data_IF_784102978514
#
_entry.id   IF_784102978514
#
_cell.length_a   1.000
_cell.length_b   1.000
_cell.length_c   1.000
_cell.angle_alpha   90.00
_cell.angle_beta   90.00
_cell.angle_gamma   90.00
#
_symmetry.space_group_name_H-M   'P 1'
#
loop_
_entity.id
_entity.type
_entity.pdbx_description
1 polymer ?
#
# COMPACT_ATOMS: atom_id res chain seq x y z
N UNK A 1 21.34 24.08 70.87
CA UNK A 1 19.59 24.31 70.56
C UNK A 1 19.25 23.25 69.47
N UNK A 2 18.75 22.34 69.88
CA UNK A 2 18.28 21.43 68.29
C UNK A 2 16.93 22.37 67.27
N UNK A 3 18.20 22.63 66.38
CA UNK A 3 17.08 23.36 65.01
C UNK A 3 16.50 22.42 64.22
N UNK A 4 15.12 22.49 64.36
CA UNK A 4 13.90 21.90 64.42
C UNK A 4 13.76 21.91 62.88
N UNK A 5 14.99 21.09 61.83
CA UNK A 5 14.70 21.02 60.54
C UNK A 5 12.86 20.37 60.11
N UNK A 6 12.31 22.24 59.89
CA UNK A 6 11.14 21.43 59.49
C UNK A 6 10.95 20.79 57.83
N UNK A 7 9.93 19.94 58.11
CA UNK A 7 10.01 18.58 56.60
C UNK A 7 8.79 19.88 55.93
N UNK A 8 8.55 20.96 55.71
CA UNK A 8 7.42 21.52 54.73
C UNK A 8 8.46 21.55 53.22
N UNK A 9 9.71 22.08 53.04
CA UNK A 9 10.10 22.36 52.36
C UNK A 9 10.44 21.07 51.47
N UNK A 10 10.62 20.14 52.33
CA UNK A 10 10.66 18.79 51.14
C UNK A 10 9.61 18.21 50.54
N UNK A 11 8.50 18.66 51.79
CA UNK A 11 6.96 18.36 50.85
C UNK A 11 6.38 18.78 49.66
N UNK A 12 6.74 20.15 49.42
CA UNK A 12 6.36 20.83 48.40
C UNK A 12 7.46 20.99 47.67
N UNK A 13 8.86 20.36 47.55
CA UNK A 13 9.72 19.75 46.24
C UNK A 13 9.32 18.84 45.47
N UNK A 14 8.90 17.30 46.71
CA UNK A 14 7.93 16.67 46.01
C UNK A 14 6.23 17.04 45.14
N UNK A 15 6.05 17.61 45.76
CA UNK A 15 4.62 17.78 44.85
C UNK A 15 4.98 18.72 43.77
N UNK A 16 5.84 19.59 43.50
CA UNK A 16 6.07 20.12 42.35
C UNK A 16 7.36 19.30 41.05
N UNK A 17 7.98 18.19 41.76
CA UNK A 17 8.37 17.36 41.07
C UNK A 17 7.29 16.33 40.35
N UNK A 18 6.35 15.86 41.25
CA UNK A 18 5.25 15.05 40.99
C UNK A 18 4.30 16.10 39.63
N UNK A 19 4.23 17.37 40.33
CA UNK A 19 3.57 18.11 38.93
C UNK A 19 4.30 18.08 37.93
N UNK A 20 5.42 18.18 37.58
CA UNK A 20 6.27 18.46 36.83
C UNK A 20 6.65 16.80 35.97
N UNK A 21 6.31 15.62 36.28
CA UNK A 21 6.46 14.43 35.97
C UNK A 21 5.23 14.59 35.46
N UNK A 22 3.92 14.81 35.71
CA UNK A 22 2.61 14.94 35.39
C UNK A 22 2.11 15.36 33.97
N UNK A 23 2.68 16.77 34.10
CA UNK A 23 3.25 17.90 33.08
C UNK A 23 3.76 17.20 31.60
N UNK A 24 5.04 16.47 32.15
CA UNK A 24 5.91 16.33 31.01
C UNK A 24 5.32 15.21 30.71
N UNK A 25 4.59 13.84 31.37
CA UNK A 25 4.10 12.77 30.84
C UNK A 25 2.28 13.11 29.99
N UNK A 26 1.70 13.94 30.61
CA UNK A 26 0.68 14.52 29.87
C UNK A 26 1.19 15.10 28.22
N UNK A 27 2.57 15.63 28.42
CA UNK A 27 3.12 16.51 27.36
C UNK A 27 3.56 15.50 26.53
N UNK A 28 4.34 13.93 27.12
CA UNK A 28 4.76 13.61 26.13
C UNK A 28 3.84 12.72 25.38
N UNK A 29 2.87 12.10 26.05
CA UNK A 29 1.43 11.92 25.58
C UNK A 29 0.57 12.17 24.67
N UNK A 30 0.69 13.59 24.74
CA UNK A 30 -0.02 14.23 23.96
C UNK A 30 0.89 14.24 22.73
N UNK A 31 1.95 14.24 22.37
CA UNK A 31 2.59 14.55 21.41
C UNK A 31 3.77 13.27 20.79
N UNK A 32 3.12 11.81 21.52
CA UNK A 32 3.80 10.21 21.13
C UNK A 32 2.08 10.36 20.90
N UNK A 33 1.01 10.52 21.21
CA UNK A 33 -0.31 9.60 20.76
C UNK A 33 -0.34 10.02 19.31
N UNK A 34 -1.17 8.51 19.02
CA UNK A 34 -1.43 8.43 17.49
C UNK A 34 -2.72 9.20 17.30
N UNK A 35 -2.08 10.49 16.10
CA UNK A 35 -3.33 11.41 15.58
C UNK A 35 -3.55 11.00 14.55
N UNK A 36 -4.78 10.99 14.11
CA UNK A 36 -5.26 10.36 13.13
C UNK A 36 -5.47 12.03 11.92
N UNK A 37 -5.44 11.73 10.95
CA UNK A 37 -5.73 13.06 10.22
C UNK A 37 -7.32 13.25 10.06
N UNK A 38 -7.97 13.61 10.32
CA UNK A 38 -9.72 13.75 10.40
C UNK A 38 -9.50 14.81 9.00
N UNK A 39 -10.10 14.21 8.01
CA UNK A 39 -10.66 14.41 7.00
C UNK A 39 -12.26 14.56 7.00
N UNK A 40 -12.52 16.42 6.80
CA UNK A 40 -13.92 16.81 7.04
C UNK A 40 -14.65 16.24 6.07
N UNK A 41 -15.50 15.61 6.07
CA UNK A 41 -16.80 14.54 4.69
C UNK A 41 -18.20 15.78 4.80
N UNK A 42 -18.35 16.19 3.39
CA UNK A 42 -19.59 16.74 3.65
C UNK A 42 -20.68 16.20 2.79
N UNK A 43 -22.20 16.90 3.35
CA UNK A 43 -22.80 15.90 2.32
C UNK A 43 -23.54 16.56 0.68
N UNK A 44 -23.06 15.98 0.00
CA UNK A 44 -23.19 16.37 -1.23
C UNK A 44 -24.50 15.90 -1.93
N UNK A 45 -25.78 15.43 -1.33
CA UNK A 45 -26.77 14.54 -1.76
C UNK A 45 -27.37 16.18 -1.50
N UNK A 46 -26.80 17.01 -1.12
CA UNK A 46 -27.54 18.77 -1.06
C UNK A 46 -27.00 19.94 -1.84
N UNK A 47 -26.10 19.00 -3.32
CA UNK A 47 -26.26 19.90 -4.03
C UNK A 47 -26.84 19.73 -5.57
N UNK A 48 -27.85 20.84 -5.79
CA UNK A 48 -28.67 20.81 -7.09
C UNK A 48 -27.87 19.94 -8.46
N UNK A 49 -28.63 19.22 -8.98
CA UNK A 49 -28.42 18.67 -10.13
C UNK A 49 -27.56 19.85 -11.09
N UNK A 50 -28.06 20.80 -10.90
CA UNK A 50 -28.22 22.36 -11.95
C UNK A 50 -26.59 22.89 -11.81
N UNK A 51 -25.72 22.33 -10.52
CA UNK A 51 -24.49 23.08 -10.30
C UNK A 51 -23.43 22.28 -11.35
N UNK A 52 -23.94 21.00 -12.25
CA UNK A 52 -23.14 21.16 -13.52
C UNK A 52 -23.56 21.32 -14.86
N UNK A 53 -24.85 22.65 -15.06
CA UNK A 53 -25.03 23.43 -15.92
C UNK A 53 -24.13 24.06 -16.19
N UNK A 54 -24.01 23.99 -17.82
CA UNK A 54 -22.84 24.47 -18.42
C UNK A 54 -21.93 24.61 -18.22
N UNK A 55 -20.99 23.37 -17.62
CA UNK A 55 -19.50 22.35 -17.38
C UNK A 55 -19.57 22.03 -18.56
N UNK A 56 -18.37 22.47 -19.51
CA UNK A 56 -18.05 21.79 -20.92
C UNK A 56 -17.05 20.71 -20.44
N UNK A 57 -17.32 20.05 -20.89
CA UNK A 57 -16.17 18.65 -20.81
C UNK A 57 -14.97 19.09 -21.22
N UNK A 58 -14.17 19.02 -20.30
CA UNK A 58 -12.61 19.77 -20.85
C UNK A 58 -12.20 18.16 -21.30
N UNK A 59 -12.34 18.17 -22.58
CA UNK A 59 -11.34 16.93 -23.36
C UNK A 59 -10.04 17.55 -23.08
N UNK A 60 -9.39 16.68 -22.52
CA UNK A 60 -7.96 16.91 -22.74
C UNK A 60 -7.46 17.47 -23.69
N UNK A 61 -6.78 18.46 -23.86
CA UNK A 61 -5.99 18.83 -24.40
C UNK A 61 -4.83 18.33 -24.24
N UNK A 62 -4.37 16.81 -24.91
CA UNK A 62 -3.73 15.69 -24.40
C UNK A 62 -2.06 16.52 -25.68
N UNK A 63 -1.71 17.23 -24.84
CA UNK A 63 -0.31 17.12 -25.07
C UNK A 63 0.15 15.75 -24.95
N UNK A 64 0.93 15.23 -25.75
CA UNK A 64 1.98 14.03 -25.58
C UNK A 64 2.76 13.80 -23.89
N UNK A 65 2.25 12.67 -23.59
CA UNK A 65 2.96 12.62 -22.23
C UNK A 65 4.70 12.44 -22.17
N UNK A 66 5.28 13.85 -21.62
CA UNK A 66 6.53 13.88 -21.78
C UNK A 66 7.11 12.23 -21.19
N UNK A 67 6.95 11.92 -20.21
CA UNK A 67 6.90 10.42 -19.93
C UNK A 67 5.60 9.54 -19.91
N UNK A 68 5.72 8.34 -20.61
CA UNK A 68 4.48 6.93 -19.90
C UNK A 68 5.71 5.94 -19.56
N UNK A 69 5.16 6.07 -18.29
CA UNK A 69 5.36 4.71 -17.51
C UNK A 69 4.78 3.60 -17.75
N UNK A 70 6.10 2.15 -18.32
CA UNK A 70 5.61 1.29 -18.74
C UNK A 70 4.15 0.57 -18.26
N UNK A 71 3.66 -0.42 -18.72
CA UNK A 71 2.71 -1.16 -18.38
C UNK A 71 3.66 -2.34 -17.94
N UNK A 72 4.27 -2.32 -17.38
CA UNK A 72 5.02 -3.52 -16.21
C UNK A 72 5.18 -3.82 -14.97
N UNK A 73 4.56 -4.60 -14.27
CA UNK A 73 4.77 -4.65 -12.71
C UNK A 73 6.14 -5.66 -11.97
N UNK A 74 6.54 -5.23 -11.25
CA UNK A 74 7.29 -6.01 -10.47
C UNK A 74 7.80 -6.30 -8.87
N UNK A 75 7.73 -7.40 -8.89
CA UNK A 75 7.80 -8.21 -7.71
C UNK A 75 8.55 -9.21 -7.13
N UNK A 76 9.12 -8.44 -5.63
CA UNK A 76 10.59 -9.26 -5.57
C UNK A 76 10.26 -10.20 -4.68
N UNK A 77 10.56 -11.70 -4.94
CA UNK A 77 10.41 -12.90 -3.80
C UNK A 77 11.49 -13.47 -4.11
N UNK A 78 12.69 -13.57 -2.75
CA UNK A 78 13.77 -14.33 -2.29
C UNK A 78 13.34 -15.29 -1.83
N UNK A 79 13.97 -16.69 -2.06
CA UNK A 79 13.59 -17.96 -1.47
C UNK A 79 14.50 -18.03 0.05
N UNK A 80 13.62 -18.17 1.05
CA UNK A 80 14.09 -18.68 2.57
C UNK A 80 14.61 -20.12 2.34
N UNK A 81 14.23 -20.70 2.04
CA UNK A 81 14.66 -22.07 1.28
C UNK A 81 15.28 -22.21 0.00
N UNK A 82 16.11 -22.09 -0.68
CA UNK A 82 16.64 -22.42 -1.67
C UNK A 82 16.06 -23.48 -2.76
N UNK A 83 15.51 -24.90 -1.85
CA UNK A 83 14.69 -25.69 -2.72
C UNK A 83 13.12 -25.57 -3.09
N UNK A 84 12.80 -24.38 -2.02
CA UNK A 84 11.35 -24.55 -2.28
C UNK A 84 11.01 -22.72 -2.56
N UNK A 85 10.25 -22.51 -3.74
CA UNK A 85 9.41 -21.50 -4.17
C UNK A 85 7.84 -21.63 -3.96
N UNK A 86 7.76 -20.73 -2.86
CA UNK A 86 6.15 -21.19 -1.79
C UNK A 86 5.55 -19.66 -2.10
N UNK A 87 4.70 -19.43 -2.69
CA UNK A 87 3.76 -18.22 -2.49
C UNK A 87 2.30 -18.99 -1.41
N UNK A 88 2.45 -17.57 -0.66
CA UNK A 88 0.48 -17.40 -0.31
C UNK A 88 -0.39 -17.27 -0.71
N UNK A 89 -1.48 -16.83 0.01
CA UNK A 89 -2.72 -16.51 -0.41
C UNK A 89 -2.59 -14.98 -1.06
N UNK A 90 -2.42 -14.19 -0.23
CA UNK A 90 -1.97 -12.81 -0.02
C UNK A 90 -1.09 -12.27 -1.11
N UNK A 91 0.13 -12.97 -1.56
CA UNK A 91 1.13 -12.61 -2.54
C UNK A 91 0.41 -12.80 -3.80
N UNK A 92 -0.73 -13.87 -3.71
CA UNK A 92 -1.75 -14.23 -5.27
C UNK A 92 -2.06 -13.68 -5.27
N UNK A 93 -3.50 -12.67 -4.29
CA UNK A 93 -4.28 -11.92 -4.06
C UNK A 93 -3.70 -10.33 -4.51
N UNK A 94 -2.73 -10.00 -3.97
CA UNK A 94 -1.85 -8.65 -4.84
C UNK A 94 -1.69 -8.98 -6.05
N UNK A 95 -0.83 -9.84 -6.82
CA UNK A 95 -0.13 -10.33 -7.96
C UNK A 95 -1.53 -10.81 -8.98
N UNK A 96 -2.37 -11.16 -8.52
CA UNK A 96 -3.92 -11.19 -9.27
C UNK A 96 -4.41 -9.98 -9.74
N UNK A 97 -5.06 -9.22 -8.16
CA UNK A 97 -5.57 -7.95 -8.49
C UNK A 97 -4.54 -6.91 -9.36
N UNK A 98 -3.41 -7.16 -9.68
CA UNK A 98 -2.55 -6.40 -10.42
C UNK A 98 -2.80 -7.28 -12.20
N UNK A 99 -2.97 -7.92 -12.04
CA UNK A 99 -3.68 -8.67 -13.41
C UNK A 99 -4.58 -7.91 -13.72
N UNK A 100 -5.43 -8.24 -12.72
CA UNK A 100 -6.96 -8.07 -13.49
C UNK A 100 -7.39 -6.40 -13.57
N UNK A 101 -6.75 -5.58 -12.96
CA UNK A 101 -7.36 -3.98 -12.79
C UNK A 101 -6.17 -3.45 -13.51
N UNK A 102 -4.65 -4.00 -13.64
CA UNK A 102 -3.96 -3.08 -14.87
C UNK A 102 -3.39 -3.30 -15.95
N UNK A 103 -3.95 -5.33 -16.26
CA UNK A 103 -3.85 -5.70 -17.60
C UNK A 103 -2.31 -5.24 -18.07
N UNK A 104 -1.30 -5.81 -17.05
CA UNK A 104 0.33 -5.44 -17.65
C UNK A 104 0.38 -6.19 -18.88
N UNK A 105 1.84 -5.72 -19.20
CA UNK A 105 1.95 -6.54 -20.44
C UNK A 105 3.03 -7.56 -19.83
N UNK A 106 3.64 -7.34 -18.85
CA UNK A 106 4.20 -8.00 -17.90
C UNK A 106 4.25 -8.27 -16.72
N UNK A 107 4.41 -8.98 -15.80
CA UNK A 107 4.69 -9.16 -14.21
C UNK A 107 5.67 -9.89 -13.99
N UNK A 108 6.59 -9.43 -13.83
CA UNK A 108 8.09 -9.65 -13.63
C UNK A 108 8.04 -10.09 -11.88
N UNK A 109 8.26 -11.49 -12.14
CA UNK A 109 8.64 -12.42 -10.77
C UNK A 109 9.98 -11.82 -10.45
N UNK A 110 10.86 -11.14 -9.48
CA UNK A 110 12.18 -11.53 -9.67
C UNK A 110 12.63 -12.39 -8.65
N UNK A 111 13.51 -13.74 -8.74
CA UNK A 111 13.50 -14.09 -7.62
C UNK A 111 14.67 -15.25 -8.00
N UNK A 112 15.37 -15.40 -7.03
CA UNK A 112 16.60 -16.35 -6.87
C UNK A 112 16.49 -17.71 -6.93
N UNK A 113 14.70 -17.87 -6.97
CA UNK A 113 14.74 -19.64 -7.42
C UNK A 113 15.52 -20.10 -8.63
N UNK A 114 16.19 -21.61 -8.83
CA UNK A 114 16.49 -21.76 -10.11
C UNK A 114 15.37 -22.74 -11.25
N UNK A 115 15.52 -22.52 -12.30
CA UNK A 115 14.50 -23.44 -13.07
C UNK A 115 14.34 -24.68 -12.84
N UNK A 116 15.00 -25.35 -12.36
CA UNK A 116 14.05 -26.60 -11.32
C UNK A 116 13.43 -26.18 -10.16
N UNK A 117 13.52 -25.21 -9.60
CA UNK A 117 13.05 -24.98 -8.75
C UNK A 117 11.22 -24.63 -9.10
N UNK A 118 11.70 -23.35 -9.66
CA UNK A 118 10.47 -23.33 -10.47
C UNK A 118 9.65 -24.28 -11.26
N UNK A 119 10.49 -25.12 -11.90
CA UNK A 119 9.27 -26.51 -12.68
C UNK A 119 8.77 -27.39 -11.49
N UNK A 120 9.72 -27.26 -10.38
CA UNK A 120 8.95 -28.31 -9.51
C UNK A 120 7.79 -27.52 -9.07
N UNK A 121 7.47 -26.07 -8.49
CA UNK A 121 6.65 -24.99 -8.17
C UNK A 121 5.62 -25.71 -9.04
N UNK A 122 5.65 -25.37 -10.11
CA UNK A 122 4.62 -25.28 -10.88
C UNK A 122 3.79 -26.85 -11.35
N UNK A 123 4.62 -27.74 -11.40
CA UNK A 123 3.79 -29.32 -11.05
C UNK A 123 3.29 -29.65 -9.83
N UNK A 124 4.19 -29.31 -8.49
CA UNK A 124 3.68 -29.30 -6.85
C UNK A 124 3.86 -28.75 -6.04
N UNK A 125 4.12 -27.18 -6.29
CA UNK A 125 3.36 -26.58 -5.63
C UNK A 125 2.46 -25.65 -4.56
N UNK A 126 2.35 -25.00 -3.76
CA UNK A 126 1.09 -24.84 -3.44
C UNK A 126 -0.14 -24.91 -4.46
N UNK A 127 -1.47 -24.35 -4.05
CA UNK A 127 -1.79 -24.25 -5.23
C UNK A 127 -1.98 -22.59 -5.71
N UNK A 128 -1.74 -21.54 -4.58
CA UNK A 128 -1.30 -20.35 -4.71
C UNK A 128 -0.49 -19.99 -5.40
N UNK A 129 0.89 -20.88 -5.44
CA UNK A 129 2.30 -21.00 -6.12
C UNK A 129 1.64 -21.12 -7.42
N UNK A 130 1.01 -22.58 -7.76
CA UNK A 130 0.30 -22.53 -8.66
C UNK A 130 -0.49 -21.43 -9.73
N UNK A 131 -1.56 -21.40 -9.10
CA UNK A 131 -2.07 -19.91 -9.53
C UNK A 131 -1.13 -18.92 -10.15
N UNK A 132 0.10 -18.22 -9.12
CA UNK A 132 0.65 -17.07 -9.74
C UNK A 132 1.68 -17.28 -11.07
N UNK A 133 1.73 -19.02 -10.94
CA UNK A 133 2.71 -19.21 -11.91
C UNK A 133 1.85 -19.21 -13.24
N UNK A 134 0.53 -19.55 -13.23
CA UNK A 134 -0.04 -19.82 -14.22
C UNK A 134 -0.71 -18.89 -15.15
N UNK A 135 -0.87 -17.41 -14.66
CA UNK A 135 -1.15 -15.84 -15.13
C UNK A 135 -0.35 -16.09 -16.07
N UNK A 136 -0.74 -15.42 -17.42
CA UNK A 136 0.05 -15.19 -18.92
C UNK A 136 1.17 -14.55 -18.74
N UNK A 137 0.50 -13.08 -18.15
CA UNK A 137 1.94 -12.03 -18.30
C UNK A 137 2.11 -12.11 -17.27
N UNK A 138 2.90 -13.43 -16.43
CA UNK A 138 3.78 -13.76 -15.38
C UNK A 138 5.13 -14.26 -16.32
N UNK A 139 6.02 -13.48 -15.72
CA UNK A 139 7.70 -13.74 -16.21
C UNK A 139 8.29 -13.70 -14.95
N UNK A 140 9.03 -15.02 -15.09
CA UNK A 140 10.19 -15.13 -14.37
C UNK A 140 11.11 -14.59 -14.63
N UNK A 141 11.92 -13.55 -13.60
CA UNK A 141 12.84 -13.11 -14.08
C UNK A 141 14.19 -13.72 -12.73
N UNK A 142 15.03 -14.41 -13.20
CA UNK A 142 16.13 -14.94 -12.41
C UNK A 142 16.94 -13.76 -11.97
N UNK A 143 17.14 -13.20 -10.71
CA UNK A 143 18.44 -12.71 -9.86
C UNK A 143 19.18 -13.08 -8.76
N UNK A 144 19.97 -12.73 -8.57
CA UNK A 144 20.90 -12.67 -7.10
C UNK A 144 20.70 -12.14 -5.96
N UNK A 145 20.37 -12.54 -5.15
CA UNK A 145 20.06 -11.94 -3.72
C UNK A 145 21.08 -10.92 -3.44
N UNK A 146 21.39 -9.37 -3.38
CA UNK A 146 22.70 -8.66 -2.89
C UNK A 146 23.00 -9.58 -1.85
N UNK A 147 24.49 -9.49 -1.42
CA UNK A 147 24.59 -9.64 -0.12
C UNK A 147 25.38 -8.43 0.54
N UNK A 148 26.08 -7.39 -0.44
CA UNK A 148 26.18 -6.47 0.04
C UNK A 148 26.50 -5.33 -0.44
N UNK A 149 26.97 -4.12 -0.46
CA UNK A 149 26.50 -2.67 -0.77
C UNK A 149 27.91 -2.70 -1.99
N UNK A 150 28.46 -1.95 -2.84
CA UNK A 150 29.26 -1.36 -3.58
C UNK A 150 31.16 -0.96 -2.49
N UNK A 151 30.78 -0.48 -1.12
CA UNK A 151 31.68 0.13 -0.36
C UNK A 151 31.64 -1.33 0.58
N UNK A 152 30.64 -2.43 0.12
CA UNK A 152 31.01 -3.79 1.49
C UNK A 152 30.24 -3.91 2.47
N UNK A 153 29.49 -2.93 2.86
CA UNK A 153 28.77 -3.15 4.09
C UNK A 153 27.66 -4.26 3.61
N UNK A 154 27.04 -4.83 4.51
CA UNK A 154 26.84 -6.00 4.29
C UNK A 154 25.05 -5.95 4.10
N UNK A 155 24.28 -6.66 3.64
CA UNK A 155 22.91 -6.24 3.55
C UNK A 155 22.51 -7.90 3.68
N UNK A 156 21.95 -7.47 5.64
CA UNK A 156 21.56 -9.19 5.96
C UNK A 156 19.91 -9.52 5.56
N UNK A 157 19.59 -8.52 5.70
CA UNK A 157 17.68 -8.54 5.99
C UNK A 157 17.55 -9.12 4.39
N UNK A 158 16.34 -9.81 4.14
CA UNK A 158 15.83 -9.93 2.81
C UNK A 158 14.94 -9.01 1.95
N UNK A 159 14.27 -8.47 3.29
CA UNK A 159 13.82 -6.54 2.87
C UNK A 159 14.72 -5.51 2.66
N UNK A 160 16.18 -5.73 2.46
CA UNK A 160 16.69 -5.09 2.20
C UNK A 160 17.17 -5.36 1.08
N UNK A 161 17.61 -6.57 0.71
CA UNK A 161 17.92 -7.18 -0.52
C UNK A 161 16.85 -6.85 -1.45
N UNK A 162 15.36 -7.14 -0.97
CA UNK A 162 14.18 -6.35 -2.10
C UNK A 162 13.94 -5.40 -2.30
N UNK A 163 14.84 -4.74 -1.31
CA UNK A 163 14.95 -2.97 -1.82
C UNK A 163 16.12 -2.44 -2.80
N UNK A 164 17.11 -3.32 -2.63
CA UNK A 164 18.05 -3.16 -4.21
C UNK A 164 17.68 -3.45 -5.16
N UNK A 165 16.74 -4.92 -5.12
CA UNK A 165 15.88 -5.26 -6.13
C UNK A 165 15.02 -4.36 -6.65
N UNK A 166 14.41 -3.95 -6.30
CA UNK A 166 13.32 -2.96 -6.56
C UNK A 166 13.78 -1.62 -7.01
N UNK A 167 14.96 -1.83 -6.83
CA UNK A 167 15.22 -0.13 -7.61
C UNK A 167 16.14 -0.80 -8.71
N UNK A 168 16.71 -1.86 -9.07
CA UNK A 168 17.12 -2.23 -9.66
C UNK A 168 16.56 -2.27 -10.87
N UNK A 169 15.45 -3.02 -10.67
CA UNK A 169 14.34 -3.25 -11.62
C UNK A 169 13.28 -2.23 -12.11
N UNK A 170 13.12 -0.97 -11.59
CA UNK A 170 12.88 0.69 -11.72
C UNK A 170 13.46 1.09 -12.39
N UNK A 171 14.68 1.32 -12.49
CA UNK A 171 15.59 1.74 -12.91
C UNK A 171 15.72 1.29 -14.49
N UNK A 172 16.10 -0.17 -14.72
CA UNK A 172 16.28 -1.27 -15.86
C UNK A 172 14.95 -1.15 -16.93
N UNK A 173 13.60 -1.49 -16.23
CA UNK A 173 12.89 -1.50 -17.12
C UNK A 173 12.01 -0.89 -16.90
N UNK A 174 11.72 0.73 -15.87
CA UNK A 174 11.08 1.63 -15.30
C UNK A 174 9.94 0.01 -15.15
N UNK A 175 8.42 0.82 -15.14
CA UNK A 175 7.28 0.32 -14.70
C UNK A 175 6.75 0.54 -13.28
N UNK A 176 6.01 -0.59 -12.57
CA UNK A 176 5.55 -0.04 -11.51
C UNK A 176 5.91 -1.96 -10.99
N UNK A 177 6.42 -1.05 -9.50
CA UNK A 177 6.76 -2.51 -8.42
C UNK A 177 5.96 -2.31 -7.10
N UNK A 178 5.80 -3.17 -6.73
CA UNK A 178 4.60 -3.68 -5.34
C UNK A 178 5.39 -4.48 -4.46
N UNK A 179 5.20 -4.54 -3.57
CA UNK A 179 5.94 -5.15 -2.34
C UNK A 179 4.44 -6.28 -2.52
N UNK A 180 4.52 -7.30 -2.06
CA UNK A 180 3.80 -8.28 -1.91
C UNK A 180 2.13 -8.26 -0.99
N UNK A 181 2.20 -7.55 -0.08
CA UNK A 181 1.36 -7.07 0.80
C UNK A 181 0.15 -5.70 0.28
N UNK A 182 0.95 -4.99 -0.94
CA UNK A 182 0.25 -3.80 -1.54
C UNK A 182 -0.82 -4.67 -2.92
N UNK A 183 -1.66 -4.30 -2.32
CA UNK A 183 -2.88 -5.26 -3.24
C UNK A 183 -3.15 -3.66 -4.22
N UNK A 184 -3.57 -3.92 -5.59
CA UNK A 184 -4.01 -3.33 -6.27
C UNK A 184 -5.50 -3.14 -6.33
N UNK A 185 -6.60 -2.23 -6.20
CA UNK A 185 -7.87 -2.18 -5.90
C UNK A 185 -8.54 -1.30 -7.54
N UNK A 186 -7.82 -0.77 -8.11
CA UNK A 186 -8.63 -0.61 -9.23
C UNK A 186 -7.21 -0.07 -10.47
N UNK A 187 -7.47 0.37 -11.28
CA UNK A 187 -6.84 1.18 -12.87
C UNK A 187 -5.78 2.05 -12.36
N UNK A 188 -4.68 2.16 -12.87
CA UNK A 188 -3.71 2.91 -12.20
C UNK A 188 -3.07 4.06 -13.69
N UNK A 189 -3.69 3.55 -15.33
CA UNK A 189 -3.53 3.58 -16.32
C UNK A 189 -3.02 5.79 -16.33
N UNK A 190 -4.26 6.15 -15.72
CA UNK A 190 -4.35 8.33 -15.33
C UNK A 190 -2.76 8.22 -14.76
N UNK A 191 -2.19 7.51 -13.79
CA UNK A 191 -0.86 7.75 -13.31
C UNK A 191 0.48 7.52 -14.45
N UNK A 192 0.18 6.34 -14.69
CA UNK A 192 0.85 5.87 -15.95
C UNK A 192 1.52 7.32 -16.78
N UNK A 193 0.51 7.49 -17.53
CA UNK A 193 0.24 8.60 -18.83
C UNK A 193 -0.26 9.42 -18.08
N UNK A 194 0.16 9.85 -16.89
CA UNK A 194 0.17 11.70 -16.01
C UNK A 194 1.84 12.47 -16.72
N UNK A 195 2.68 11.57 -17.63
CA UNK A 195 3.65 12.80 -18.11
C UNK A 195 4.66 12.73 -17.19
N UNK A 196 5.09 11.84 -15.82
CA UNK A 196 5.81 11.93 -14.61
C UNK A 196 7.05 10.90 -15.27
N UNK A 197 7.74 10.99 -15.23
CA UNK A 197 8.98 10.27 -14.75
C UNK A 197 8.97 9.04 -13.53
N UNK A 198 8.51 9.96 -12.47
CA UNK A 198 8.09 9.22 -11.41
C UNK A 198 7.15 9.22 -11.23
N UNK A 199 5.72 8.45 -10.02
CA UNK A 199 4.91 8.57 -9.56
C UNK A 199 4.94 7.77 -8.36
N UNK A 200 4.80 8.25 -7.34
CA UNK A 200 5.35 7.98 -5.83
C UNK A 200 4.55 8.15 -4.25
N UNK A 201 3.63 7.23 -3.42
CA UNK A 201 2.89 7.87 -2.31
C UNK A 201 3.21 8.11 -1.03
N UNK A 202 2.99 9.03 -0.85
CA UNK A 202 3.53 9.38 0.57
C UNK A 202 3.00 8.15 1.86
N UNK A 203 3.56 7.69 2.73
CA UNK A 203 3.77 7.21 3.88
C UNK A 203 2.79 7.73 4.71
N UNK A 204 1.27 5.97 5.19
CA UNK A 204 0.31 6.89 6.09
C UNK A 204 1.30 6.29 7.22
N UNK A 205 1.53 7.54 8.78
CA UNK A 205 1.67 7.33 10.16
C UNK A 205 0.48 8.09 11.10
N UNK A 206 1.02 7.61 12.04
CA UNK A 206 0.02 7.95 13.05
C UNK A 206 1.02 8.22 13.90
N UNK A 207 1.98 8.40 14.41
CA UNK A 207 3.25 9.54 14.97
C UNK A 207 3.54 10.64 13.81
N UNK A 208 3.36 11.24 14.72
CA UNK A 208 3.62 12.61 13.71
C UNK A 208 5.26 12.33 13.64
N UNK A 209 5.75 11.07 14.01
CA UNK A 209 7.75 11.12 13.53
C UNK A 209 7.86 10.62 11.98
N UNK A 210 6.88 10.14 11.98
CA UNK A 210 6.94 9.65 10.23
C UNK A 210 6.31 10.63 9.44
N UNK A 211 5.18 11.16 9.68
CA UNK A 211 4.64 12.36 8.66
C UNK A 211 5.32 12.78 8.04
N UNK A 212 5.10 12.58 6.57
CA UNK A 212 5.59 13.66 5.37
C UNK A 212 7.15 12.51 4.86
N UNK A 213 6.78 11.28 5.44
CA UNK A 213 8.03 10.46 4.52
C UNK A 213 6.87 9.54 3.32
N UNK A 214 7.71 8.95 2.26
CA UNK A 214 7.62 8.59 0.92
C UNK A 214 7.72 7.22 1.20
N UNK A 215 6.70 6.15 0.73
CA UNK A 215 6.96 4.81 0.82
C UNK A 215 7.14 4.14 -0.28
N UNK A 216 8.21 3.09 -0.15
CA UNK A 216 9.18 2.35 -1.45
C UNK A 216 8.41 1.30 -1.01
N UNK A 217 7.02 0.73 -1.20
CA UNK A 217 6.35 -0.52 -1.37
C UNK A 217 5.58 -0.33 -2.79
N UNK A 218 5.19 1.15 -2.89
CA UNK A 218 4.37 1.01 -4.43
C UNK A 218 5.20 2.34 -5.23
N UNK A 219 5.71 2.01 -6.03
CA UNK A 219 6.59 3.11 -7.09
C UNK A 219 6.75 2.93 -8.41
N UNK A 220 6.44 3.93 -9.27
CA UNK A 220 6.14 3.75 -10.45
C UNK A 220 7.12 4.50 -11.25
N UNK A 221 7.77 4.21 -12.52
CA UNK A 221 8.97 4.83 -12.86
C UNK A 221 9.57 4.70 -14.29
N UNK A 222 9.68 5.51 -15.32
CA UNK A 222 10.30 5.48 -16.56
C UNK A 222 11.83 4.76 -16.00
N UNK A 223 12.03 4.26 -17.46
CA UNK A 223 13.33 3.52 -16.86
C UNK A 223 14.01 4.32 -17.40
N UNK A 224 15.44 4.62 -16.50
CA UNK A 224 16.67 5.16 -16.24
C UNK A 224 15.67 6.83 -16.14
N UNK A 225 15.08 6.76 -15.47
CA UNK A 225 14.47 8.41 -14.83
C UNK A 225 15.42 9.17 -13.71
N UNK A 226 15.75 9.93 -13.67
CA UNK A 226 16.62 10.65 -12.90
C UNK A 226 16.84 10.32 -11.44
N UNK A 227 15.88 10.60 -10.99
CA UNK A 227 15.31 9.63 -9.34
C UNK A 227 15.82 7.88 -9.63
N UNK A 228 15.63 7.71 -10.27
CA UNK A 228 15.53 5.69 -10.27
C UNK A 228 16.78 5.77 -10.26
N UNK A 229 17.97 6.34 -11.68
CA UNK A 229 18.94 6.25 -11.30
C UNK A 229 20.00 6.81 -10.19
N UNK A 230 20.03 7.89 -10.09
CA UNK A 230 20.44 8.34 -8.90
C UNK A 230 20.10 7.93 -7.11
N UNK A 231 19.09 7.54 -7.01
CA UNK A 231 18.28 6.42 -5.73
C UNK A 231 19.08 5.30 -5.55
N UNK A 232 19.19 4.54 -6.76
CA UNK A 232 19.83 3.27 -6.99
C UNK A 232 21.15 3.40 -6.32
N UNK A 233 22.21 4.67 -7.14
CA UNK A 233 23.28 4.62 -6.47
C UNK A 233 23.66 4.76 -5.54
N UNK A 234 22.73 5.92 -4.95
CA UNK A 234 22.84 6.67 -3.42
C UNK A 234 22.16 5.54 -2.28
N UNK A 235 21.47 4.59 -3.05
CA UNK A 235 21.20 3.33 -1.65
C UNK A 235 22.78 2.36 -1.66
N UNK A 236 23.18 2.05 -2.76
CA UNK A 236 24.78 1.91 -2.58
C UNK A 236 25.51 2.43 -1.54
N UNK A 237 25.35 3.84 -1.59
CA UNK A 237 26.41 4.95 -1.21
C UNK A 237 25.92 4.48 0.16
N UNK A 238 24.61 5.03 1.02
CA UNK A 238 23.92 5.24 2.15
C UNK A 238 23.86 4.42 2.79
N UNK A 239 23.37 3.45 2.53
CA UNK A 239 23.02 2.01 2.94
C UNK A 239 23.71 1.53 4.00
N UNK A 240 23.55 1.63 5.40
CA UNK A 240 23.86 1.61 7.33
C UNK A 240 23.24 0.36 7.76
N UNK A 241 22.40 -0.49 7.41
CA UNK A 241 21.47 -1.65 7.61
C UNK A 241 20.43 -1.18 8.34
N UNK A 242 19.99 0.39 8.66
CA UNK A 242 19.33 0.55 9.49
C UNK A 242 17.77 0.55 8.28
N UNK A 243 16.60 -0.16 9.27
CA UNK A 243 15.25 -0.28 8.46
C UNK A 243 15.43 0.70 7.37
N UNK A 244 15.04 1.71 7.40
CA UNK A 244 14.49 3.16 6.79
C UNK A 244 15.41 3.72 6.08
N UNK A 245 17.20 3.88 6.35
CA UNK A 245 17.50 4.98 5.53
C UNK A 245 17.85 5.20 4.31
N UNK A 246 18.35 3.76 3.56
CA UNK A 246 18.21 3.55 2.39
C UNK A 246 16.67 3.42 1.18
N UNK A 247 15.43 3.05 2.37
CA UNK A 247 14.20 2.52 1.78
C UNK A 247 13.55 3.78 1.80
N UNK A 248 13.48 4.53 3.00
CA UNK A 248 12.37 5.72 3.24
C UNK A 248 13.20 7.20 3.36
N UNK A 249 13.90 7.04 3.90
CA UNK A 249 14.54 8.43 4.24
C UNK A 249 15.07 8.76 2.72
N UNK A 250 16.16 8.48 2.30
CA UNK A 250 16.73 8.35 0.92
C UNK A 250 15.57 8.91 -0.09
N UNK A 251 14.78 8.01 -0.35
CA UNK A 251 13.84 8.66 -0.93
C UNK A 251 12.80 9.50 -0.87
N UNK A 252 12.72 9.98 0.57
CA UNK A 252 11.78 10.53 1.10
C UNK A 252 12.85 12.80 0.13
N UNK A 253 13.96 12.31 0.13
CA UNK A 253 15.23 13.64 0.58
C UNK A 253 14.68 13.66 -1.22
N UNK A 254 15.12 12.74 -1.94
CA UNK A 254 15.59 12.71 -3.09
C UNK A 254 13.98 13.13 -3.89
N UNK A 255 13.15 12.82 -3.53
CA UNK A 255 11.84 12.70 -4.14
C UNK A 255 11.15 13.94 -4.15
N UNK A 256 11.57 14.74 -2.94
CA UNK A 256 10.63 16.19 -2.74
C UNK A 256 12.11 16.77 -3.22
N UNK A 257 13.39 16.84 -3.23
CA UNK A 257 13.90 17.89 -4.17
C UNK A 257 14.01 17.58 -5.50
N UNK A 258 13.80 16.59 -5.99
CA UNK A 258 13.42 16.13 -7.49
C UNK A 258 12.12 16.63 -7.87
N UNK A 259 11.05 16.81 -6.91
CA UNK A 259 9.98 16.98 -7.17
C UNK A 259 9.56 18.74 -8.31
N UNK A 260 10.98 19.62 -7.86
CA UNK A 260 10.86 20.56 -8.52
C UNK A 260 11.47 20.62 -9.66
N UNK A 261 11.65 19.31 -10.16
CA UNK A 261 12.43 19.21 -11.24
C UNK A 261 11.07 19.08 -12.16
N UNK A 262 10.88 19.99 -13.84
CA UNK A 262 9.40 19.67 -14.40
C UNK A 262 9.25 18.16 -15.11
N UNK A 263 8.22 17.38 -14.45
CA UNK A 263 7.65 15.91 -14.76
C UNK A 263 8.64 15.00 -14.42
N UNK A 264 9.66 15.23 -13.49
CA UNK A 264 10.59 14.14 -12.45
C UNK A 264 10.09 13.51 -11.69
N UNK A 265 9.06 13.91 -10.70
CA UNK A 265 8.85 13.30 -9.32
C UNK A 265 6.93 13.77 -9.43
N UNK A 266 6.08 12.72 -9.38
CA UNK A 266 4.59 13.19 -9.47
C UNK A 266 4.54 12.80 -7.90
N UNK A 267 4.24 13.28 -6.14
CA UNK A 267 4.02 12.50 -4.71
C UNK A 267 2.58 12.90 -4.79
N UNK A 268 2.02 12.18 -4.61
CA UNK A 268 0.86 11.43 -3.96
C UNK A 268 0.45 11.49 -2.93
N UNK A 269 -0.71 11.86 -2.23
CA UNK A 269 -0.91 11.96 -0.72
C UNK A 269 -1.21 10.31 -0.43
N UNK A 270 -0.74 9.93 0.64
CA UNK A 270 -0.75 8.27 1.39
C UNK A 270 -1.93 7.76 0.88
N UNK A 271 -2.99 7.69 0.77
CA UNK A 271 -4.38 7.32 0.78
C UNK A 271 -4.33 6.71 -0.37
N UNK A 272 -3.47 7.52 -1.76
CA UNK A 272 -3.15 6.61 -3.09
C UNK A 272 -3.10 5.26 -3.01
N UNK A 273 -1.72 5.12 -2.36
CA UNK A 273 -1.14 3.71 -2.09
C UNK A 273 -0.89 3.22 -0.75
N UNK A 274 -0.96 3.96 0.38
CA UNK A 274 -0.76 3.49 1.67
C UNK A 274 -2.02 4.28 2.71
N UNK A 275 -3.13 3.61 2.36
CA UNK A 275 -4.12 4.27 3.53
C UNK A 275 -4.15 3.60 4.61
N UNK A 276 -3.30 3.08 5.19
CA UNK A 276 -3.37 2.67 6.74
C UNK A 276 -1.68 2.26 6.84
N UNK A 277 -1.25 3.06 8.07
CA UNK A 277 -0.11 2.42 8.64
C UNK A 277 0.42 1.27 9.33
N UNK A 278 1.13 0.93 9.03
CA UNK A 278 2.56 -0.01 9.43
C UNK A 278 1.89 -0.70 11.53
N UNK A 279 1.41 0.66 11.72
CA UNK A 279 1.13 0.68 13.42
C UNK A 279 -0.10 -0.28 13.70
N UNK A 280 0.18 -0.56 14.87
CA UNK A 280 -0.96 -1.75 15.41
C UNK A 280 -2.38 -1.14 15.59
N UNK A 281 -2.98 -0.04 15.53
CA UNK A 281 -4.26 0.59 15.89
C UNK A 281 -4.85 0.75 14.29
N UNK A 282 -3.69 0.68 13.52
CA UNK A 282 -4.18 1.43 11.81
C UNK A 282 -4.86 -0.46 11.10
N UNK A 283 -3.95 -1.32 12.03
CA UNK A 283 -4.06 -2.90 11.03
C UNK A 283 -5.59 -3.42 12.14
N UNK A 284 -5.44 -3.36 13.27
CA UNK A 284 -7.08 -3.38 14.00
C UNK A 284 -7.81 -3.06 13.19
N UNK A 285 -7.90 -1.33 12.66
CA UNK A 285 -9.14 -1.04 12.16
C UNK A 285 -9.11 -1.54 10.47
N UNK A 286 -8.18 -1.64 9.75
CA UNK A 286 -8.17 -3.05 8.78
C UNK A 286 -8.52 -4.28 8.47
N UNK A 287 -8.07 -5.22 9.46
CA UNK A 287 -8.33 -6.71 9.92
C UNK A 287 -9.37 -7.04 10.66
N UNK A 288 -9.74 -6.22 11.82
CA UNK A 288 -10.74 -6.89 12.85
C UNK A 288 -12.02 -7.07 12.30
N UNK A 289 -12.75 -8.12 12.40
CA UNK A 289 -13.86 -8.37 12.27
C UNK A 289 -14.97 -7.90 13.36
N UNK A 290 -15.74 -7.01 12.15
CA UNK A 290 -17.18 -6.33 12.82
C UNK A 290 -18.51 -7.13 13.25
N UNK A 291 -18.70 -7.30 14.38
CA UNK A 291 -19.42 -8.40 14.87
C UNK A 291 -20.66 -8.75 14.17
N UNK A 292 -21.20 -7.51 13.24
CA UNK A 292 -22.49 -7.55 13.29
C UNK A 292 -22.06 -6.18 12.06
N UNK A 293 -21.59 -6.87 10.85
CA UNK A 293 -21.50 -5.67 9.49
C UNK A 293 -23.28 -5.63 8.98
N UNK A 294 -23.61 -4.62 9.47
CA UNK A 294 -25.36 -4.60 8.06
C UNK A 294 -24.07 -5.12 6.67
N UNK A 295 -24.64 -6.20 6.19
CA UNK A 295 -24.28 -6.73 5.23
C UNK A 295 -24.95 -5.66 4.01
N UNK A 296 -24.19 -4.34 3.59
CA UNK A 296 -24.70 -3.72 2.80
C UNK A 296 -24.59 -4.45 1.51
N UNK A 297 -26.36 -4.37 1.55
CA UNK A 297 -26.98 -4.82 0.75
C UNK A 297 -26.86 -4.58 -0.38
N UNK A 298 -25.39 -4.08 -1.27
CA UNK A 298 -24.98 -4.32 -2.48
C UNK A 298 -24.72 -5.15 -2.64
N UNK A 299 -25.80 -6.08 -3.42
CA UNK A 299 -26.20 -7.38 -4.41
C UNK A 299 -24.86 -8.07 -4.81
N UNK A 300 -24.45 -9.10 -4.86
CA UNK A 300 -24.05 -9.90 -5.41
C UNK A 300 -23.94 -9.45 -7.19
N UNK A 301 -25.04 -8.81 -7.43
CA UNK A 301 -25.29 -8.33 -8.89
C UNK A 301 -25.58 -6.28 -8.58
N UNK A 302 -23.92 -5.66 -9.51
CA UNK A 302 -24.52 -4.58 -9.57
C UNK A 302 -23.34 -4.07 -8.79
N UNK A 303 -22.30 -4.17 -8.86
CA UNK A 303 -20.76 -3.52 -8.45
C UNK A 303 -19.82 -4.15 -10.12
N UNK A 304 -20.67 -4.38 -10.68
CA UNK A 304 -20.31 -4.05 -12.34
C UNK A 304 -20.55 -2.31 -12.59
N UNK A 305 -19.88 -1.43 -11.69
CA UNK A 305 -19.99 -0.33 -11.84
C UNK A 305 -19.01 -0.23 -12.86
N UNK A 306 -19.61 0.07 -14.15
CA UNK A 306 -19.23 0.85 -15.32
C UNK A 306 -17.85 1.60 -15.06
N UNK A 307 -16.59 1.17 -15.02
CA UNK A 307 -16.17 2.36 -15.40
C UNK A 307 -16.28 3.12 -16.83
N UNK A 308 -17.74 3.48 -16.89
CA UNK A 308 -18.34 4.83 -17.46
C UNK A 308 -17.49 5.79 -16.73
N UNK A 309 -16.34 6.64 -17.75
CA UNK A 309 -15.87 7.52 -17.49
C UNK A 309 -16.76 8.92 -16.15
N UNK A 310 -16.46 8.74 -15.73
CA UNK A 310 -16.12 9.75 -14.45
C UNK A 310 -15.25 11.15 -14.87
N UNK A 311 -16.07 11.34 -15.89
CA UNK A 311 -15.00 12.00 -17.06
C UNK A 311 -15.97 13.81 -16.90
N UNK A 312 -17.30 13.57 -16.68
CA UNK A 312 -18.49 15.01 -16.66
C UNK A 312 -18.24 14.96 -14.84
N UNK A 313 -18.57 16.18 -14.87
CA UNK A 313 -19.22 17.08 -13.95
C UNK A 313 -20.75 16.20 -13.55
N UNK A 314 -21.59 15.76 -13.72
CA UNK A 314 -22.70 14.46 -13.28
C UNK A 314 -22.52 13.92 -13.00
N UNK A 315 -21.26 12.94 -13.75
CA UNK A 315 -21.24 11.33 -13.19
C UNK A 315 -20.63 11.97 -11.95
N UNK A 316 -19.49 12.59 -11.50
CA UNK A 316 -18.70 12.88 -10.23
C UNK A 316 -19.50 13.00 -9.46
N UNK A 317 -20.71 14.13 -9.38
CA UNK A 317 -21.41 14.23 -8.67
C UNK A 317 -22.26 13.31 -8.20
N UNK A 318 -22.96 12.33 -9.29
CA UNK A 318 -23.85 11.04 -9.23
C UNK A 318 -23.24 10.17 -8.20
N UNK A 319 -22.06 10.16 -8.58
CA UNK A 319 -20.77 9.23 -7.74
C UNK A 319 -20.96 9.69 -6.33
N UNK A 320 -20.95 10.76 -5.80
CA UNK A 320 -20.35 11.23 -4.81
C UNK A 320 -22.27 11.06 -4.00
N UNK A 321 -23.03 11.31 -4.57
CA UNK A 321 -24.53 11.24 -4.05
C UNK A 321 -24.58 9.77 -3.66
N UNK A 322 -24.47 8.85 -4.65
CA UNK A 322 -24.31 7.40 -4.45
C UNK A 322 -24.41 6.89 -3.14
N UNK A 323 -23.16 6.94 -2.97
CA UNK A 323 -22.05 6.98 -1.82
C UNK A 323 -22.67 7.55 -0.53
N UNK A 324 -23.55 8.43 -0.73
CA UNK A 324 -23.95 8.91 0.73
C UNK A 324 -25.81 8.64 0.88
N UNK A 325 -26.04 8.08 -0.21
CA UNK A 325 -27.48 7.13 -0.47
C UNK A 325 -27.14 5.65 0.08
N UNK A 326 -25.93 5.04 0.10
CA UNK A 326 -25.65 3.71 0.57
C UNK A 326 -25.78 3.98 2.00
N UNK A 327 -27.45 3.84 2.48
CA UNK A 327 -27.58 3.40 4.29
C UNK A 327 -25.98 3.09 5.05
N UNK A 328 -25.86 4.08 5.55
CA UNK A 328 -24.97 3.81 6.43
C UNK A 328 -23.42 3.19 6.06
N UNK A 329 -22.27 3.48 5.39
CA UNK A 329 -21.07 2.75 6.12
C UNK A 329 -21.45 3.30 7.49
N UNK A 330 -20.69 1.97 8.19
CA UNK A 330 -21.14 2.19 9.34
C UNK A 330 -19.56 2.88 9.99
N UNK A 331 -19.86 3.35 10.94
CA UNK A 331 -18.36 4.27 11.96
C UNK A 331 -17.25 3.66 11.94
N UNK A 332 -16.89 2.10 11.39
CA UNK A 332 -15.75 1.86 11.38
C UNK A 332 -15.53 1.11 9.80
N UNK A 333 -16.19 1.39 8.75
CA UNK A 333 -15.46 1.31 7.52
C UNK A 333 -14.57 2.33 7.47
N UNK A 334 -13.49 1.75 6.33
CA UNK A 334 -12.83 2.68 5.62
C UNK A 334 -12.73 3.00 4.12
N UNK A 335 -13.13 4.57 3.99
CA UNK A 335 -13.11 4.84 2.17
C UNK A 335 -12.04 4.71 1.66
N UNK A 336 -12.11 3.71 0.82
CA UNK A 336 -10.96 3.87 -0.04
C UNK A 336 -11.21 4.39 -1.16
N UNK A 337 -12.08 5.10 -1.71
CA UNK A 337 -12.71 5.85 -2.93
C UNK A 337 -11.73 6.60 -3.66
N UNK A 338 -10.25 6.81 -2.45
CA UNK A 338 -9.27 7.60 -3.14
C UNK A 338 -8.00 6.77 -3.56
N UNK A 339 -7.98 5.39 -2.95
CA UNK A 339 -7.05 4.17 -3.22
C UNK A 339 -6.69 3.77 -4.24
N UNK A 340 -5.68 3.58 -5.06
CA UNK A 340 -5.38 2.83 -5.75
C UNK A 340 -5.01 2.08 -5.73
N UNK A 341 -4.14 1.75 -4.39
CA UNK A 341 -3.40 0.32 -4.10
C UNK A 341 -3.60 0.63 -2.79
N UNK A 342 -3.84 -0.73 -1.77
CA UNK A 342 -3.96 -1.04 -0.27
C UNK A 342 -2.68 -1.52 -0.28
N UNK A 343 -1.68 -0.61 0.60
CA UNK A 343 -0.34 -1.48 1.49
C UNK A 343 -1.42 -1.91 2.44
N UNK A 344 -1.32 -3.46 3.22
CA UNK A 344 -1.86 -3.71 3.83
C UNK A 344 -0.91 -4.74 4.62
N UNK A 345 -0.47 -3.93 5.48
CA UNK A 345 0.72 -4.50 6.28
C UNK A 345 -0.02 -5.46 7.72
N UNK A 346 0.76 -6.12 7.33
CA UNK A 346 0.08 -7.52 8.22
C UNK A 346 0.96 -8.01 9.47
N UNK A 347 1.88 -7.68 9.99
CA UNK A 347 2.97 -7.78 10.97
C UNK A 347 1.99 -8.01 12.38
N UNK A 348 0.58 -7.40 12.34
CA UNK A 348 -0.50 -7.96 13.45
C UNK A 348 -1.62 -8.32 13.58
N UNK A 349 -1.11 -9.12 12.11
CA UNK A 349 -2.53 -9.69 12.04
C UNK A 349 -2.84 -10.68 12.56
N UNK A 350 -1.81 -11.93 13.36
CA UNK A 350 -2.47 -13.22 14.13
C UNK A 350 -2.82 -12.36 15.49
N UNK A 351 -2.42 -11.25 15.94
CA UNK A 351 -2.44 -10.59 17.37
C UNK A 351 -4.45 -10.05 16.85
N UNK A 352 -4.87 -9.76 16.11
CA UNK A 352 -6.15 -9.21 15.67
C UNK A 352 -7.26 -10.11 15.65
N UNK A 353 -6.70 -11.15 14.48
CA UNK A 353 -8.16 -11.89 14.03
C UNK A 353 -8.30 -13.38 14.63
N UNK A 354 -7.11 -13.85 15.71
CA UNK A 354 -6.47 -14.71 16.33
C UNK A 354 -5.81 -15.66 15.87
N UNK A 355 -4.97 -16.69 17.07
CA UNK A 355 -4.07 -17.52 16.18
C UNK A 355 -4.47 -18.35 15.29
N UNK A 356 -5.84 -19.02 15.30
CA UNK A 356 -6.47 -20.31 14.40
C UNK A 356 -7.11 -19.42 13.58
N UNK A 357 -7.35 -18.20 13.35
CA UNK A 357 -7.71 -18.20 12.06
C UNK A 357 -6.60 -16.89 11.05
N UNK A 358 -6.66 -17.47 10.00
CA UNK A 358 -5.99 -17.03 8.21
C UNK A 358 -6.72 -15.76 7.45
N UNK A 359 -6.17 -14.86 7.13
CA UNK A 359 -6.62 -14.22 5.94
C UNK A 359 -6.60 -15.43 4.35
N UNK A 360 -7.89 -15.82 4.50
CA UNK A 360 -7.89 -16.99 3.08
C UNK A 360 -9.25 -16.12 2.55
N UNK A 361 -9.55 -17.41 1.37
CA UNK A 361 -10.59 -17.17 0.85
C UNK A 361 -12.21 -16.70 1.31
N UNK A 362 -12.11 -17.79 2.45
CA UNK A 362 -13.48 -17.52 3.41
C UNK A 362 -13.18 -16.02 4.21
N UNK A 363 -12.56 -15.52 4.70
CA UNK A 363 -12.45 -14.55 5.28
C UNK A 363 -12.33 -13.21 4.38
N UNK A 364 -11.92 -13.22 3.06
CA UNK A 364 -12.12 -11.85 2.14
C UNK A 364 -14.12 -12.17 1.46
N UNK A 365 -14.84 -13.30 1.46
CA UNK A 365 -16.18 -13.61 0.99
C UNK A 365 -16.82 -13.16 2.35
N UNK A 366 -16.81 -13.31 3.40
CA UNK A 366 -17.19 -13.16 4.67
C UNK A 366 -17.56 -11.76 4.80
N UNK A 367 -16.62 -10.74 4.07
CA UNK A 367 -17.03 -9.30 4.19
C UNK A 367 -16.55 -8.23 5.43
N UNK A 368 -16.64 -9.23 6.54
CA UNK A 368 -16.80 -8.53 7.90
C UNK A 368 -15.86 -7.44 8.42
N UNK A 369 -14.43 -7.45 7.49
CA UNK A 369 -12.98 -6.58 7.66
C UNK A 369 -13.04 -5.80 6.29
N UNK A 370 -12.45 -4.41 7.01
CA UNK A 370 -12.22 -3.53 5.70
C UNK A 370 -11.02 -3.92 4.95
N UNK A 371 -10.23 -4.73 5.01
CA UNK A 371 -9.39 -5.57 4.16
C UNK A 371 -10.57 -6.24 3.51
N UNK A 372 -11.34 -7.23 3.47
CA UNK A 372 -11.96 -8.24 3.25
C UNK A 372 -12.93 -7.53 2.24
N UNK A 373 -14.00 -6.48 2.89
CA UNK A 373 -14.39 -5.57 1.84
C UNK A 373 -13.96 -4.74 0.60
N UNK A 374 -12.38 -4.39 0.43
CA UNK A 374 -11.34 -3.46 -0.05
C UNK A 374 -11.09 -4.79 -1.15
N UNK A 375 -10.73 -6.08 -0.90
CA UNK A 375 -10.23 -6.79 -1.66
C UNK A 375 -11.17 -8.13 -2.49
N UNK A 376 -12.66 -7.57 -1.93
CA UNK A 376 -13.58 -8.56 -1.81
C UNK A 376 -13.55 -9.01 -3.56
N UNK A 377 -13.76 -8.06 -4.48
CA UNK A 377 -13.99 -7.82 -6.07
C UNK A 377 -12.85 -8.37 -7.07
N UNK A 378 -11.58 -8.73 -6.23
CA UNK A 378 -10.85 -9.53 -6.94
C UNK A 378 -10.95 -10.86 -6.38
N UNK A 379 -11.52 -10.92 -5.35
CA UNK A 379 -11.22 -12.69 -5.04
C UNK A 379 -12.64 -12.92 -5.48
N UNK A 380 -13.91 -12.50 -5.76
CA UNK A 380 -15.31 -13.15 -6.07
C UNK A 380 -15.03 -12.39 -7.41
N UNK A 381 -14.01 -11.97 -8.44
CA UNK A 381 -13.91 -12.01 -10.02
C UNK A 381 -13.05 -13.06 -10.16
N UNK A 382 -12.05 -13.84 -9.82
CA UNK A 382 -11.42 -15.30 -9.22
C UNK A 382 -12.40 -16.38 -9.12
N UNK A 383 -13.43 -16.03 -8.24
CA UNK A 383 -14.62 -17.26 -8.08
C UNK A 383 -15.39 -17.65 -9.68
N UNK A 384 -15.85 -16.66 -9.79
CA UNK A 384 -16.51 -16.10 -10.88
C UNK A 384 -16.06 -16.80 -12.51
N UNK A 385 -15.30 -16.61 -12.45
CA UNK A 385 -13.97 -17.40 -13.37
C UNK A 385 -13.87 -18.81 -13.34
N UNK A 386 -13.80 -18.88 -12.16
CA UNK A 386 -13.78 -20.10 -11.60
C UNK A 386 -12.39 -21.04 -11.61
N UNK A 387 -11.29 -20.09 -11.36
CA UNK A 387 -9.90 -19.65 -10.99
C UNK A 387 -10.17 -20.17 -9.32
N UNK A 388 -10.32 -19.94 -8.60
CA UNK A 388 -10.65 -20.33 -6.91
C UNK A 388 -12.30 -21.54 -7.28
N UNK A 389 -11.99 -22.56 -6.95
CA UNK A 389 -13.05 -23.28 -7.20
C UNK A 389 -14.39 -23.01 -5.84
N UNK A 390 -15.40 -23.34 -5.98
CA UNK A 390 -16.52 -23.72 -5.19
C UNK A 390 -16.10 -24.22 -4.14
N UNK A 391 -15.65 -25.58 -4.19
CA UNK A 391 -15.30 -26.49 -2.48
C UNK A 391 -14.24 -25.49 -2.00
N UNK A 392 -13.31 -24.53 -2.28
CA UNK A 392 -12.42 -23.88 -1.81
C UNK A 392 -12.86 -22.17 -1.04
N UNK A 393 -14.17 -22.30 -1.07
CA UNK A 393 -14.84 -21.32 -1.06
C UNK A 393 -16.05 -21.99 0.64
N UNK A 394 -15.79 -22.86 0.52
CA UNK A 394 -16.66 -23.38 1.95
C UNK A 394 -16.04 -23.56 3.06
#
# INVERSE_FOLDING_TARGET
MRTRNSPRPRLLTIALALVALAIVGYGTYYFVKPYRYSYPTFRFNSVPDHACDGAENIESQGGEAKHVIPNFVHYVWLLKDPAQLRLSFQVWLSVYSAHIFWRPERIYLHTDATPEVIQKAKESGTPWTKRILAIPSIKINKVEAPKKTRKGVEIANMEHKSDFLRLAALRDFGGVYLDTDAIPLRDIAGLRNSGFANVIGGQTALSMRFSGYLNNGVMMAAPHSNLMTIFYEAAHEFFDGEWETASIHLLTDLGNRLASIPNEVLILQPQAFDPTSWQKEDQIRLFKEALDPIATGVGLEEQGQQQGSIGTCRDALAWLKQRENSKEADPWELDFSSTYVLHAFDNWVPSIIGKDRKIDVKYVLERKSNYARAVFPAVWQAVQEGIITRDEVS
#
